data_IF_455693694748
#
_entry.id   IF_455693694748
#
_cell.length_a   1.000
_cell.length_b   1.000
_cell.length_c   1.000
_cell.angle_alpha   90.00
_cell.angle_beta   90.00
_cell.angle_gamma   90.00
#
_symmetry.space_group_name_H-M   'P 1'
#
loop_
_entity.id
_entity.type
_entity.pdbx_description
1 polymer ?
#
# COMPACT_ATOMS: atom_id res chain seq x y z
N UNK A 1 18.92 27.30 -15.00
CA UNK A 1 18.33 27.25 -13.88
C UNK A 1 17.74 25.47 -13.34
N UNK A 2 17.92 25.33 -12.36
CA UNK A 2 17.62 24.33 -11.32
C UNK A 2 16.00 24.26 -11.76
N UNK A 3 15.41 22.88 -12.29
CA UNK A 3 14.07 22.69 -12.21
C UNK A 3 13.73 22.25 -10.80
N UNK A 4 12.53 22.89 -10.58
CA UNK A 4 11.91 22.21 -9.29
C UNK A 4 11.28 21.29 -9.08
N UNK A 5 10.76 20.78 -8.13
CA UNK A 5 10.19 19.16 -8.37
C UNK A 5 8.79 19.49 -8.72
N UNK A 6 8.31 21.00 -8.66
CA UNK A 6 7.08 20.80 -9.14
C UNK A 6 7.03 20.94 -10.61
N UNK A 7 8.32 21.61 -11.14
CA UNK A 7 8.42 22.01 -12.41
C UNK A 7 8.33 20.65 -13.07
N UNK A 8 9.31 19.59 -12.74
CA UNK A 8 9.51 18.24 -13.19
C UNK A 8 7.82 17.79 -13.14
N UNK A 9 7.31 17.64 -11.88
CA UNK A 9 5.87 17.58 -11.68
C UNK A 9 5.16 17.85 -12.93
N UNK A 10 4.86 18.70 -13.38
CA UNK A 10 3.94 19.20 -14.71
C UNK A 10 4.55 18.48 -15.69
N UNK A 11 5.69 18.36 -15.93
CA UNK A 11 6.21 17.65 -17.14
C UNK A 11 5.99 16.21 -17.01
N UNK A 12 5.96 15.76 -16.07
CA UNK A 12 5.98 13.98 -16.09
C UNK A 12 3.82 14.20 -16.13
N UNK A 13 2.87 15.02 -15.56
CA UNK A 13 1.77 14.94 -15.80
C UNK A 13 1.46 15.06 -16.92
N UNK A 14 1.84 16.00 -18.10
CA UNK A 14 1.77 15.82 -19.51
C UNK A 14 2.13 14.86 -20.04
N UNK A 15 3.07 13.81 -19.88
CA UNK A 15 3.03 12.44 -20.91
C UNK A 15 1.94 11.42 -21.02
N UNK A 16 1.87 10.76 -21.91
CA UNK A 16 0.94 9.26 -21.93
C UNK A 16 1.17 8.61 -20.89
N UNK A 17 -0.26 7.75 -20.38
CA UNK A 17 -0.56 7.22 -19.38
C UNK A 17 0.70 6.28 -19.06
N UNK A 18 1.36 5.58 -19.83
CA UNK A 18 1.95 4.51 -19.79
C UNK A 18 3.51 4.71 -19.55
N UNK A 19 3.80 6.14 -20.01
CA UNK A 19 5.21 6.58 -19.35
C UNK A 19 4.94 7.46 -17.94
N UNK A 20 4.06 7.86 -17.84
CA UNK A 20 3.35 8.23 -16.22
C UNK A 20 3.57 6.78 -15.61
N UNK A 21 3.32 5.93 -15.92
CA UNK A 21 3.00 4.58 -14.85
C UNK A 21 4.94 4.23 -14.83
N UNK A 22 5.16 4.26 -15.62
CA UNK A 22 6.37 3.54 -15.92
C UNK A 22 7.30 4.41 -14.85
N UNK A 23 7.41 5.67 -14.90
CA UNK A 23 8.07 6.71 -14.31
C UNK A 23 8.02 7.02 -12.87
N UNK A 24 6.15 6.67 -12.18
CA UNK A 24 5.77 6.00 -10.93
C UNK A 24 6.50 5.13 -10.38
N UNK A 25 6.97 3.91 -11.17
CA UNK A 25 7.17 2.53 -10.73
C UNK A 25 8.73 3.12 -10.41
N UNK A 26 8.84 3.26 -11.19
CA UNK A 26 10.95 3.92 -10.97
C UNK A 26 11.05 5.14 -9.72
N UNK A 27 10.21 5.80 -9.70
CA UNK A 27 10.00 6.50 -8.33
C UNK A 27 9.91 5.94 -7.04
N UNK A 28 8.85 4.62 -7.20
CA UNK A 28 9.05 3.64 -6.21
C UNK A 28 9.96 3.15 -5.57
N UNK A 29 10.47 2.41 -6.68
CA UNK A 29 11.31 1.30 -6.30
C UNK A 29 12.84 2.54 -6.20
N UNK A 30 13.12 3.42 -5.99
CA UNK A 30 14.14 4.47 -5.93
C UNK A 30 14.12 4.52 -4.35
N UNK A 31 12.81 4.20 -3.71
CA UNK A 31 12.50 4.64 -2.55
C UNK A 31 12.90 3.34 -1.56
N UNK A 32 12.43 2.07 -2.35
CA UNK A 32 12.73 0.80 -1.66
C UNK A 32 14.45 0.81 -1.65
N UNK A 33 15.27 1.69 -2.29
CA UNK A 33 16.82 1.41 -2.19
C UNK A 33 17.54 2.42 -1.12
N UNK A 34 16.45 3.13 -0.21
CA UNK A 34 16.71 3.73 1.03
C UNK A 34 17.16 2.71 1.94
N UNK A 35 18.78 2.63 2.95
CA UNK A 35 18.75 1.87 3.69
C UNK A 35 17.20 1.88 4.76
N UNK A 36 16.22 0.93 4.63
CA UNK A 36 15.49 0.46 5.97
C UNK A 36 16.40 0.45 7.17
N UNK A 37 16.45 1.15 8.20
CA UNK A 37 16.14 0.04 9.53
C UNK A 37 15.42 -0.78 9.96
N UNK A 38 16.06 -2.06 9.75
CA UNK A 38 15.31 -3.47 9.74
C UNK A 38 14.79 -3.56 11.31
N UNK A 39 16.05 -2.91 12.14
CA UNK A 39 15.29 -2.72 13.45
C UNK A 39 14.17 -2.22 14.10
N UNK A 40 14.50 -0.85 13.15
CA UNK A 40 12.86 -0.02 13.55
C UNK A 40 11.90 -0.83 13.00
N UNK A 41 11.50 -1.27 11.81
CA UNK A 41 10.71 -2.15 11.12
C UNK A 41 10.34 -3.17 12.39
N UNK A 42 11.13 -3.77 12.74
CA UNK A 42 10.56 -5.01 13.85
C UNK A 42 9.92 -4.12 14.87
N UNK A 43 10.45 -3.85 15.69
CA UNK A 43 10.23 -2.69 16.23
C UNK A 43 8.50 -2.07 15.99
N UNK A 44 8.33 -1.65 15.22
CA UNK A 44 7.03 -0.80 14.90
C UNK A 44 6.09 -2.00 14.51
N UNK A 45 6.44 -3.03 13.51
CA UNK A 45 6.02 -4.07 13.72
C UNK A 45 5.26 -5.24 14.85
N UNK A 46 6.22 -5.24 15.59
CA UNK A 46 5.86 -5.81 17.08
C UNK A 46 5.01 -4.92 18.34
N UNK A 47 5.00 -3.64 17.86
CA UNK A 47 4.25 -2.88 18.46
C UNK A 47 2.92 -2.85 18.35
N UNK A 48 2.90 -2.87 16.77
CA UNK A 48 1.39 -2.69 16.12
C UNK A 48 0.65 -4.31 16.35
N UNK A 49 1.14 -5.38 15.99
CA UNK A 49 0.71 -6.83 16.16
C UNK A 49 0.24 -6.94 17.66
N UNK A 50 1.15 -6.33 18.56
CA UNK A 50 0.81 -6.33 20.22
C UNK A 50 -0.50 -5.43 20.01
N UNK A 51 -0.56 -4.44 19.63
CA UNK A 51 -1.79 -3.49 19.98
C UNK A 51 -3.41 -4.44 19.24
N UNK A 52 -2.94 -5.07 17.94
CA UNK A 52 -4.16 -5.83 17.23
C UNK A 52 -4.42 -7.09 18.24
N UNK A 53 -3.66 -7.78 18.74
CA UNK A 53 -3.61 -8.69 19.23
C UNK A 53 -4.70 -8.41 20.76
N UNK A 54 -4.19 -7.20 21.42
CA UNK A 54 -4.90 -6.47 22.50
C UNK A 54 -6.23 -6.09 22.18
N UNK A 55 -6.71 -5.57 21.11
CA UNK A 55 -7.67 -5.23 20.13
C UNK A 55 -8.64 -5.91 19.75
N UNK A 56 -8.73 -7.61 19.49
CA UNK A 56 -8.92 -8.87 19.40
C UNK A 56 -9.63 -9.33 20.95
N UNK A 57 -8.71 -9.37 21.98
CA UNK A 57 -8.50 -9.79 23.13
C UNK A 57 -10.39 -9.06 23.74
N UNK A 58 -9.80 -7.81 23.44
CA UNK A 58 -10.79 -6.62 24.23
C UNK A 58 -12.20 -6.67 23.52
N UNK A 59 -12.14 -7.01 22.47
CA UNK A 59 -13.22 -7.16 21.38
C UNK A 59 -13.80 -6.07 20.31
N UNK A 60 -12.76 -4.93 20.69
CA UNK A 60 -12.71 -3.48 19.96
C UNK A 60 -12.77 -3.71 18.60
N UNK A 61 -11.88 -4.83 18.23
CA UNK A 61 -11.60 -4.98 16.81
C UNK A 61 -12.76 -5.23 16.06
N UNK A 62 -13.01 -4.50 14.67
CA UNK A 62 -14.50 -5.23 13.78
C UNK A 62 -13.76 -6.12 12.91
N UNK A 63 -14.16 -7.47 13.29
CA UNK A 63 -13.96 -8.88 12.97
C UNK A 63 -15.16 -9.38 11.78
N UNK A 64 -14.57 -9.75 10.75
CA UNK A 64 -15.53 -10.42 9.92
C UNK A 64 -15.43 -12.07 10.03
N UNK A 65 -16.95 -12.59 9.76
CA UNK A 65 -16.80 -14.18 10.02
C UNK A 65 -16.37 -14.49 8.88
N UNK A 66 -14.99 -16.14 8.62
CA UNK A 66 -14.85 -16.25 7.73
C UNK A 66 -16.07 -17.18 6.16
N UNK A 67 -17.81 -16.83 6.64
CA UNK A 67 -18.58 -16.92 6.04
C UNK A 67 -18.40 -15.21 5.08
N UNK A 68 -18.50 -14.05 5.91
CA UNK A 68 -18.32 -13.15 5.07
C UNK A 68 -16.87 -12.93 4.03
N UNK A 69 -15.64 -13.89 4.62
CA UNK A 69 -14.79 -13.99 3.27
C UNK A 69 -14.96 -14.48 2.14
N UNK A 70 -15.55 -15.57 2.70
CA UNK A 70 -15.88 -16.45 1.39
C UNK A 70 -16.90 -16.21 0.47
N UNK A 71 -17.89 -15.34 0.97
CA UNK A 71 -18.77 -14.39 -0.05
C UNK A 71 -18.25 -13.26 -1.05
N UNK A 72 -17.47 -12.78 0.03
CA UNK A 72 -16.93 -11.34 -0.87
C UNK A 72 -15.68 -11.88 -1.62
N UNK A 73 -15.38 -13.09 -1.77
CA UNK A 73 -14.34 -14.31 -2.81
C UNK A 73 -15.22 -14.39 -3.97
N UNK A 74 -15.89 -14.92 -3.60
CA UNK A 74 -17.17 -15.60 -4.48
C UNK A 74 -17.91 -14.26 -5.72
N UNK A 75 -17.93 -13.19 -4.76
CA UNK A 75 -18.56 -11.91 -5.58
C UNK A 75 -17.82 -11.16 -6.14
N UNK A 76 -16.10 -10.84 -5.74
CA UNK A 76 -15.15 -11.04 -7.01
C UNK A 76 -15.03 -12.02 -7.61
N UNK A 77 -14.96 -13.03 -8.06
CA UNK A 77 -14.81 -13.89 -8.92
C UNK A 77 -16.15 -13.64 -10.12
N UNK A 78 -17.36 -13.64 -9.53
CA UNK A 78 -18.14 -13.18 -10.59
C UNK A 78 -18.06 -12.08 -11.27
N UNK A 79 -18.02 -11.15 -10.64
CA UNK A 79 -17.46 -9.82 -11.34
C UNK A 79 -16.27 -9.55 -12.23
N UNK A 80 -15.00 -10.58 -12.11
CA UNK A 80 -13.87 -10.70 -13.09
C UNK A 80 -15.05 -11.74 -14.29
N UNK A 81 -15.49 -12.54 -14.26
CA UNK A 81 -16.12 -13.67 -15.00
C UNK A 81 -17.47 -13.19 -16.06
N UNK A 82 -17.80 -11.56 -15.61
CA UNK A 82 -18.98 -11.09 -16.28
C UNK A 82 -18.58 -9.97 -17.29
#
# INVERSE_FOLDING_TARGET
MAKTADDLREEVLALPAQERARIASDLLASLDSEAVDEDEIDQLWSAETQRRAALLESGEAGTLTWGDIERRFADRRAQRGA
#
